data_IF_134943006687
#
_entry.id   IF_134943006687
#
_cell.length_a   1.000
_cell.length_b   1.000
_cell.length_c   1.000
_cell.angle_alpha   90.00
_cell.angle_beta   90.00
_cell.angle_gamma   90.00
#
_symmetry.space_group_name_H-M   'P 1'
#
loop_
_entity.id
_entity.type
_entity.pdbx_description
1 polymer ?
#
# COMPACT_ATOMS: atom_id res chain seq x y z
N UNK A 1 -23.08 3.96 18.19
CA UNK A 1 -22.36 4.56 17.42
C UNK A 1 -21.86 3.61 16.30
N UNK A 2 -22.81 4.15 15.38
CA UNK A 2 -22.48 3.15 14.21
C UNK A 2 -21.15 3.39 13.77
N UNK A 3 -20.72 2.20 13.16
CA UNK A 3 -18.76 2.28 13.08
C UNK A 3 -19.18 2.71 11.75
N UNK A 4 -18.50 4.07 11.24
CA UNK A 4 -18.49 5.09 10.10
C UNK A 4 -17.69 4.24 9.27
N UNK A 5 -17.82 2.94 8.55
CA UNK A 5 -17.32 2.40 7.58
C UNK A 5 -16.68 2.82 6.60
N UNK A 6 -15.21 2.84 6.45
CA UNK A 6 -14.14 3.58 5.31
C UNK A 6 -14.74 3.08 3.94
N UNK A 7 -15.57 3.49 3.28
CA UNK A 7 -15.73 3.31 1.77
C UNK A 7 -14.88 3.93 0.60
N UNK A 8 -14.00 2.71 0.28
CA UNK A 8 -13.09 2.87 -0.91
C UNK A 8 -13.59 2.90 -2.16
N UNK A 9 -14.57 3.14 -2.62
CA UNK A 9 -15.46 2.70 -3.80
C UNK A 9 -15.25 4.31 -4.50
N UNK A 10 -14.52 3.97 -5.84
CA UNK A 10 -14.61 5.21 -6.63
C UNK A 10 -12.93 5.60 -6.42
N UNK A 11 -11.97 5.30 -5.59
CA UNK A 11 -11.00 5.90 -5.18
C UNK A 11 -10.20 5.66 -6.28
N UNK A 12 -9.96 4.08 -6.59
CA UNK A 12 -8.92 3.58 -7.40
C UNK A 12 -9.62 3.35 -8.19
N UNK A 13 -9.32 3.31 -9.70
CA UNK A 13 -8.19 3.99 -9.91
C UNK A 13 -8.15 5.53 -10.00
N UNK A 14 -9.81 5.85 -10.12
CA UNK A 14 -10.05 7.51 -10.47
C UNK A 14 -9.15 8.57 -9.88
N UNK A 15 -8.83 8.36 -8.46
CA UNK A 15 -8.02 9.54 -7.57
C UNK A 15 -6.62 9.64 -8.06
N UNK A 16 -5.76 8.03 -8.33
CA UNK A 16 -4.79 8.16 -8.77
C UNK A 16 -4.39 8.07 -10.04
N UNK A 17 -4.94 8.30 -11.05
CA UNK A 17 -5.25 8.16 -12.79
C UNK A 17 -5.02 9.49 -13.12
N UNK A 18 -3.64 9.31 -13.97
CA UNK A 18 -2.83 10.91 -13.90
C UNK A 18 -2.68 11.51 -13.45
N UNK A 19 -2.38 11.22 -12.13
CA UNK A 19 -1.54 12.14 -11.06
C UNK A 19 0.12 11.35 -10.52
N UNK A 20 0.86 11.99 -10.31
CA UNK A 20 2.48 11.71 -9.94
C UNK A 20 2.04 12.04 -8.53
N UNK A 21 2.49 11.33 -7.92
CA UNK A 21 2.42 11.44 -6.65
C UNK A 21 4.28 11.20 -6.01
N UNK A 22 5.17 11.46 -7.20
CA UNK A 22 6.52 10.80 -6.72
C UNK A 22 6.83 13.17 -6.78
N UNK A 23 7.23 12.83 -5.17
CA UNK A 23 7.92 13.99 -4.48
C UNK A 23 9.31 14.40 -5.18
N UNK A 24 10.27 13.96 -5.88
CA UNK A 24 11.05 14.20 -7.15
C UNK A 24 11.18 14.34 -8.20
N UNK A 25 9.89 14.48 -8.67
CA UNK A 25 9.68 14.79 -10.03
C UNK A 25 9.41 16.82 -10.21
N UNK A 26 9.71 16.70 -11.40
CA UNK A 26 9.97 18.43 -11.67
C UNK A 26 8.94 18.62 -12.49
N UNK A 27 8.14 19.48 -11.94
CA UNK A 27 6.80 19.81 -11.89
C UNK A 27 7.18 21.60 -12.41
N UNK A 28 6.96 21.82 -13.58
CA UNK A 28 7.68 23.56 -13.98
C UNK A 28 5.98 24.36 -14.17
N UNK A 29 5.53 24.50 -13.00
CA UNK A 29 4.40 24.90 -12.78
C UNK A 29 4.45 25.79 -12.17
N UNK A 30 4.18 27.24 -12.55
CA UNK A 30 4.37 28.35 -11.30
C UNK A 30 3.40 28.03 -10.20
N UNK A 31 2.67 27.27 -10.07
CA UNK A 31 1.59 26.78 -9.10
C UNK A 31 2.33 26.08 -8.29
N UNK A 32 3.20 25.18 -8.52
CA UNK A 32 4.51 24.28 -7.68
C UNK A 32 5.09 25.38 -6.94
N UNK A 33 5.30 26.86 -7.31
CA UNK A 33 6.60 27.64 -6.51
C UNK A 33 5.43 28.44 -5.01
N UNK A 34 4.28 28.33 -5.73
CA UNK A 34 3.12 29.01 -4.77
C UNK A 34 3.07 27.64 -3.99
N UNK A 35 2.63 26.59 -4.04
CA UNK A 35 2.86 25.40 -3.64
C UNK A 35 4.33 25.31 -2.26
N UNK A 36 5.71 25.87 -2.75
CA UNK A 36 6.60 25.51 -2.16
C UNK A 36 6.47 26.78 -1.00
N UNK A 37 5.77 27.82 -1.23
CA UNK A 37 5.44 28.76 -0.16
C UNK A 37 4.71 28.78 0.70
N UNK A 38 3.65 28.33 0.64
CA UNK A 38 2.43 27.84 0.93
C UNK A 38 3.34 26.90 2.24
N UNK A 39 3.42 25.70 1.86
CA UNK A 39 4.51 24.71 2.20
C UNK A 39 5.87 25.28 3.59
N UNK A 40 6.15 26.03 2.87
CA UNK A 40 7.10 26.22 3.84
C UNK A 40 7.14 26.66 5.24
N UNK A 41 5.76 28.03 4.66
CA UNK A 41 5.09 28.96 5.60
C UNK A 41 4.19 27.98 6.93
N UNK A 42 3.77 26.88 6.41
CA UNK A 42 3.08 26.15 6.99
C UNK A 42 3.60 24.92 7.95
N UNK A 43 4.80 24.86 7.20
CA UNK A 43 5.83 24.28 8.13
C UNK A 43 6.26 24.72 9.37
N UNK A 44 7.07 25.73 8.98
CA UNK A 44 7.21 26.93 10.16
C UNK A 44 5.98 26.98 11.39
N UNK A 45 5.10 27.21 11.14
CA UNK A 45 3.64 26.68 12.16
C UNK A 45 3.92 25.98 12.69
N UNK A 46 4.07 24.37 11.83
CA UNK A 46 3.55 23.19 12.72
C UNK A 46 4.44 22.65 13.11
N UNK A 47 5.97 22.73 12.93
CA UNK A 47 6.75 21.95 13.73
C UNK A 47 8.16 22.91 13.90
N UNK A 48 8.86 22.77 14.74
CA UNK A 48 10.29 23.79 15.79
C UNK A 48 11.54 22.41 15.11
N UNK A 49 11.26 21.89 14.41
CA UNK A 49 12.59 21.06 13.53
C UNK A 49 12.92 21.30 12.26
N UNK A 50 14.33 21.47 12.31
CA UNK A 50 15.07 22.16 10.80
C UNK A 50 15.47 21.27 9.96
N UNK A 51 15.96 19.95 10.68
CA UNK A 51 16.67 18.91 9.76
C UNK A 51 15.83 17.78 9.04
N UNK A 52 14.74 18.34 8.56
CA UNK A 52 14.21 17.91 7.30
C UNK A 52 12.91 19.07 6.16
N UNK A 53 13.48 20.06 6.51
CA UNK A 53 12.50 20.70 5.74
C UNK A 53 12.38 20.19 4.29
N UNK A 54 13.14 20.07 3.62
CA UNK A 54 12.97 20.01 2.01
C UNK A 54 12.00 18.45 1.90
N UNK A 55 12.22 17.75 2.90
CA UNK A 55 11.01 16.89 2.90
C UNK A 55 9.60 16.94 2.65
N UNK A 56 9.60 17.40 3.65
CA UNK A 56 8.30 18.03 4.40
C UNK A 56 7.55 18.49 3.27
N UNK A 57 8.53 19.80 2.59
CA UNK A 57 7.75 21.12 1.85
C UNK A 57 7.67 20.09 0.55
N UNK A 58 8.28 19.31 0.19
CA UNK A 58 8.31 18.36 -1.01
C UNK A 58 6.76 17.56 -0.96
N UNK A 59 6.81 16.67 0.15
CA UNK A 59 5.23 15.89 0.69
C UNK A 59 4.24 17.16 0.76
N UNK A 60 4.22 17.85 1.42
CA UNK A 60 3.35 19.02 1.29
C UNK A 60 2.94 19.69 -0.42
N UNK A 61 3.78 19.29 -0.84
CA UNK A 61 3.48 20.51 -2.31
C UNK A 61 3.11 19.20 -2.97
N UNK A 62 3.76 18.06 -3.32
CA UNK A 62 2.41 17.07 -3.83
C UNK A 62 0.85 16.83 -3.46
N UNK A 63 1.22 16.71 -1.79
CA UNK A 63 -0.59 17.17 -1.72
C UNK A 63 -1.12 18.20 -2.22
N UNK A 64 -0.72 19.54 -2.03
CA UNK A 64 -1.38 20.74 -2.58
C UNK A 64 -1.61 21.00 -4.02
N UNK A 65 -0.80 20.29 -4.67
CA UNK A 65 -0.85 19.81 -6.14
C UNK A 65 -2.27 19.04 -6.84
N UNK A 66 -2.03 18.05 -5.76
CA UNK A 66 -3.04 17.23 -5.53
C UNK A 66 -4.70 17.49 -5.15
N UNK A 67 -4.85 18.26 -4.58
CA UNK A 67 -5.85 19.21 -4.35
C UNK A 67 -6.42 19.94 -6.02
N UNK A 68 -5.44 20.22 -6.17
CA UNK A 68 -5.71 20.91 -7.58
C UNK A 68 -6.25 20.43 -8.87
N UNK A 69 -5.40 19.26 -8.31
CA UNK A 69 -5.84 18.14 -9.74
C UNK A 69 -7.15 17.74 -9.13
N UNK A 70 -7.78 17.69 -8.18
CA UNK A 70 -9.13 17.36 -7.55
C UNK A 70 -9.97 18.24 -8.12
N UNK A 71 -9.49 19.31 -7.53
CA UNK A 71 -10.47 21.20 -8.37
C UNK A 71 -10.23 20.98 -9.71
N UNK A 72 -9.50 20.66 -10.22
CA UNK A 72 -9.63 21.18 -11.87
C UNK A 72 -10.28 20.04 -12.61
N UNK A 73 -10.48 18.82 -12.12
CA UNK A 73 -10.76 17.45 -12.31
C UNK A 73 -12.72 17.56 -11.75
N UNK A 74 -12.91 18.47 -11.22
CA UNK A 74 -13.98 18.13 -9.88
C UNK A 74 -15.32 17.70 -10.85
N UNK A 75 -15.80 17.77 -11.99
CA UNK A 75 -17.06 17.50 -13.07
C UNK A 75 -16.38 15.85 -13.41
N UNK A 76 -15.31 15.36 -13.23
CA UNK A 76 -15.30 14.11 -13.62
C UNK A 76 -14.99 12.70 -12.15
N UNK A 77 -13.92 13.91 -11.75
CA UNK A 77 -14.01 12.79 -10.05
C UNK A 77 -14.70 13.06 -9.11
N UNK A 78 -14.92 12.40 -8.33
CA UNK A 78 -16.21 12.42 -7.21
C UNK A 78 -15.25 13.25 -6.43
N UNK A 79 -15.16 14.12 -5.62
CA UNK A 79 -14.64 14.86 -4.81
C UNK A 79 -14.50 14.08 -3.55
N UNK A 80 -15.32 13.74 -2.87
CA UNK A 80 -15.50 12.81 -1.83
C UNK A 80 -14.25 11.89 -2.22
N UNK A 81 -14.49 10.82 -2.56
CA UNK A 81 -13.37 9.80 -2.67
C UNK A 81 -12.22 10.13 -2.78
N UNK A 82 -11.98 10.95 -3.84
CA UNK A 82 -10.27 11.22 -3.44
C UNK A 82 -9.87 12.16 -2.57
N UNK A 83 -10.76 12.99 -2.00
CA UNK A 83 -10.79 13.40 -0.50
C UNK A 83 -10.43 12.65 0.95
N UNK A 84 -10.61 11.43 0.76
CA UNK A 84 -10.32 10.37 1.30
C UNK A 84 -9.01 9.88 1.50
N UNK A 85 -8.46 10.19 -0.19
CA UNK A 85 -7.42 9.95 -0.40
C UNK A 85 -5.78 10.84 0.05
N UNK A 86 -6.85 12.02 -0.16
CA UNK A 86 -6.14 13.21 0.27
C UNK A 86 -5.57 13.30 1.79
N UNK A 87 -6.44 12.64 2.62
CA UNK A 87 -6.54 12.43 4.04
C UNK A 87 -5.68 11.41 4.82
N UNK A 88 -5.60 10.34 3.62
CA UNK A 88 -4.66 9.27 4.01
C UNK A 88 -3.29 9.59 4.05
N UNK A 89 -3.18 10.18 2.71
CA UNK A 89 -1.44 10.79 2.59
C UNK A 89 -1.19 12.25 3.44
N UNK A 90 -2.33 12.91 3.33
CA UNK A 90 -2.27 14.12 4.32
C UNK A 90 -1.20 13.08 6.07
N UNK A 91 -2.48 12.01 6.65
CA UNK A 91 -1.90 11.57 7.48
C UNK A 91 -0.86 11.00 7.79
N UNK A 92 -0.08 9.80 6.99
CA UNK A 92 0.71 9.22 6.31
C UNK A 92 2.03 9.77 5.97
N UNK A 93 2.28 10.72 5.40
CA UNK A 93 3.23 11.33 4.34
C UNK A 93 3.30 12.54 5.48
N UNK A 94 2.70 13.05 5.80
CA UNK A 94 3.27 14.39 6.66
C UNK A 94 3.08 14.16 8.48
N UNK A 95 1.83 13.83 8.77
CA UNK A 95 1.41 14.08 10.03
C UNK A 95 2.40 12.81 10.67
N UNK A 96 2.56 11.92 10.53
CA UNK A 96 2.81 10.37 10.97
C UNK A 96 4.15 10.57 11.17
N UNK A 97 5.39 11.12 9.61
CA UNK A 97 6.61 11.04 8.77
C UNK A 97 7.28 12.31 9.79
N UNK A 98 5.99 13.65 10.15
CA UNK A 98 7.14 14.83 10.60
C UNK A 98 6.28 14.75 11.87
N UNK A 99 7.47 15.23 13.26
CA UNK A 99 6.65 15.22 14.17
C UNK A 99 5.86 16.69 14.71
N UNK A 100 4.57 16.82 14.15
CA UNK A 100 3.94 18.03 13.95
C UNK A 100 3.26 18.69 15.72
N UNK A 101 2.88 20.28 15.63
CA UNK A 101 2.37 20.54 16.85
C UNK A 101 0.45 19.97 16.15
N UNK A 102 0.27 20.23 15.11
CA UNK A 102 -1.15 20.20 14.67
C UNK A 102 -1.44 18.55 14.66
N UNK A 103 -2.56 18.34 15.05
CA UNK A 103 -3.30 16.92 15.45
C UNK A 103 -4.23 16.32 13.96
N UNK A 104 -4.10 15.03 14.07
CA UNK A 104 -5.14 14.84 12.78
C UNK A 104 -6.69 14.76 13.22
N UNK A 105 -6.99 14.64 14.50
CA UNK A 105 -8.30 14.34 15.36
C UNK A 105 -8.41 16.00 14.90
N UNK A 106 -9.74 15.87 14.34
CA UNK A 106 -10.43 17.39 13.55
C UNK A 106 -10.36 18.54 12.70
N UNK A 107 -9.48 17.49 12.34
CA UNK A 107 -8.73 18.33 11.11
C UNK A 107 -7.95 19.65 10.97
N UNK A 108 -7.32 19.73 11.92
CA UNK A 108 -6.82 20.41 12.58
C UNK A 108 -5.64 20.72 11.61
N UNK A 109 -4.50 19.93 11.46
CA UNK A 109 -3.25 19.92 10.46
C UNK A 109 -3.71 20.73 9.14
N UNK A 110 -4.75 20.15 8.51
CA UNK A 110 -5.63 20.71 7.20
C UNK A 110 -6.05 22.32 7.45
N UNK A 111 -6.71 22.56 8.20
CA UNK A 111 -7.57 23.80 8.39
C UNK A 111 -6.58 24.42 8.43
N UNK A 112 -5.43 24.24 9.53
CA UNK A 112 -4.03 24.99 9.51
C UNK A 112 -3.42 25.57 8.14
N UNK A 113 -2.97 24.00 7.29
CA UNK A 113 -2.53 24.91 5.83
C UNK A 113 -3.43 25.28 5.16
N UNK A 114 -5.21 25.60 5.44
CA UNK A 114 -6.13 26.39 4.34
C UNK A 114 -5.79 27.99 4.91
N UNK A 115 -5.70 27.95 6.51
CA UNK A 115 -5.27 29.34 6.86
C UNK A 115 -3.79 30.13 6.58
N UNK A 116 -2.69 29.23 6.02
CA UNK A 116 -1.38 29.84 5.42
C UNK A 116 -1.39 30.03 3.91
N UNK A 117 -3.03 30.04 3.59
CA UNK A 117 -3.35 30.59 1.93
C UNK A 117 -2.69 31.98 1.99
N UNK A 118 -1.80 32.08 0.98
CA UNK A 118 -1.58 33.32 0.78
C UNK A 118 -2.32 33.75 -0.43
N UNK A 119 -2.45 35.08 -1.05
CA UNK A 119 -2.96 35.54 -2.32
C UNK A 119 -3.35 34.56 -3.77
N UNK A 120 -2.51 34.43 -3.81
CA UNK A 120 -1.97 33.90 -5.16
C UNK A 120 -2.87 32.05 -5.26
N UNK A 121 -2.85 31.25 -3.80
CA UNK A 121 -3.39 29.90 -4.12
C UNK A 121 -4.96 29.91 -4.02
N UNK A 122 -6.15 30.02 -4.68
CA UNK A 122 -7.06 30.25 -4.49
C UNK A 122 -8.06 28.78 -3.18
N UNK A 123 -8.39 29.75 -2.33
CA UNK A 123 -8.68 29.18 -1.12
C UNK A 123 -10.09 27.99 -1.41
N UNK A 124 -10.42 27.68 -2.60
CA UNK A 124 -11.54 27.43 -3.15
C UNK A 124 -10.69 25.81 -3.37
N UNK A 125 -9.36 25.90 -3.85
CA UNK A 125 -8.65 24.95 -4.25
C UNK A 125 -7.82 23.86 -2.73
N UNK A 126 -7.51 24.84 -2.18
CA UNK A 126 -7.42 24.20 -0.79
C UNK A 126 -8.44 24.14 0.11
N UNK A 127 -10.02 24.20 -0.30
CA UNK A 127 -10.98 23.88 0.71
C UNK A 127 -11.48 23.00 0.26
N UNK A 128 -11.08 22.26 -0.90
CA UNK A 128 -12.05 21.08 -1.96
C UNK A 128 -12.22 20.10 -1.05
N UNK A 129 -11.48 19.50 -0.25
CA UNK A 129 -11.61 18.71 0.84
C UNK A 129 -12.04 18.78 2.63
N UNK A 130 -12.43 20.06 2.53
CA UNK A 130 -12.77 20.68 3.51
C UNK A 130 -13.81 19.94 4.57
N UNK A 131 -15.01 19.35 3.85
CA UNK A 131 -16.13 18.82 4.52
C UNK A 131 -15.93 17.20 4.11
N UNK A 132 -14.87 17.06 3.66
CA UNK A 132 -14.72 15.71 3.23
C UNK A 132 -13.97 15.02 4.23
N UNK A 133 -13.92 15.11 5.76
CA UNK A 133 -12.94 14.80 6.76
C UNK A 133 -13.22 13.63 6.63
N UNK A 134 -12.38 12.45 7.11
CA UNK A 134 -12.51 11.46 7.48
C UNK A 134 -11.41 10.71 8.54
N UNK A 135 -11.71 10.02 9.44
CA UNK A 135 -10.83 9.30 10.47
C UNK A 135 -10.31 7.93 9.49
N UNK A 136 -9.29 8.35 10.14
CA UNK A 136 -8.67 7.04 8.93
C UNK A 136 -7.70 5.96 9.93
N UNK A 137 -7.97 5.17 10.71
CA UNK A 137 -7.37 4.31 11.45
C UNK A 137 -6.16 3.26 10.87
N UNK A 138 -5.35 3.11 11.80
CA UNK A 138 -4.38 2.08 11.12
C UNK A 138 -4.39 0.93 10.52
N UNK A 139 -5.73 -0.12 10.09
CA UNK A 139 -6.48 -1.23 9.61
C UNK A 139 -6.43 -0.46 8.01
N UNK A 140 -7.45 0.56 8.12
CA UNK A 140 -7.89 1.26 6.94
C UNK A 140 -6.43 2.33 6.54
N UNK A 141 -5.62 2.70 7.03
CA UNK A 141 -4.12 3.04 6.26
C UNK A 141 -3.82 1.89 5.48
N UNK A 142 -3.60 0.70 6.04
CA UNK A 142 -2.66 -0.80 5.98
C UNK A 142 -3.02 -0.73 4.31
N UNK A 143 -4.67 -0.87 4.49
CA UNK A 143 -5.30 -0.93 3.55
C UNK A 143 -4.90 -0.43 2.02
N UNK A 144 -5.13 1.20 2.21
CA UNK A 144 -4.82 2.08 1.59
C UNK A 144 -3.29 1.83 1.10
N UNK A 145 -2.53 1.47 1.57
CA UNK A 145 -0.71 1.37 1.26
C UNK A 145 -0.71 0.00 0.05
N UNK A 146 -1.81 -1.03 0.55
CA UNK A 146 -1.68 -2.04 -0.26
C UNK A 146 -2.38 -2.00 -1.64
N UNK A 147 -3.36 -1.32 -1.62
CA UNK A 147 -4.26 -0.68 -2.71
C UNK A 147 -3.26 0.40 -3.61
N UNK A 148 -2.69 0.77 -2.93
CA UNK A 148 -1.66 2.20 -3.49
C UNK A 148 -0.16 1.11 -4.67
N UNK A 149 -0.43 0.44 -4.11
CA UNK A 149 0.91 -0.19 -4.49
C UNK A 149 0.36 -1.08 -5.55
N UNK A 150 -0.71 -1.60 -5.31
CA UNK A 150 -1.14 -2.67 -6.60
C UNK A 150 -1.56 -1.69 -7.60
N UNK A 151 -2.03 -0.79 -7.25
CA UNK A 151 -2.62 0.65 -8.50
C UNK A 151 -1.07 0.83 -9.06
N UNK A 152 -0.01 1.29 -8.46
CA UNK A 152 1.00 1.61 -8.81
C UNK A 152 1.44 0.49 -10.14
N UNK A 153 1.55 -0.36 -9.59
CA UNK A 153 2.33 -1.94 -10.30
C UNK A 153 1.02 -1.94 -11.88
N UNK A 154 -0.32 -1.68 -11.52
CA UNK A 154 -1.21 -1.67 -12.84
C UNK A 154 -1.21 -1.21 -13.70
N UNK A 155 -0.33 0.68 -12.93
CA UNK A 155 -0.15 1.49 -13.88
C UNK A 155 1.18 1.25 -14.93
N UNK A 156 1.89 1.09 -13.75
CA UNK A 156 3.47 0.20 -14.99
C UNK A 156 3.25 -0.72 -16.16
N UNK A 157 2.42 -1.87 -15.64
CA UNK A 157 1.97 -2.85 -16.43
C UNK A 157 1.17 -2.18 -17.56
N UNK A 158 0.58 -0.99 -17.50
CA UNK A 158 -0.03 -0.77 -18.48
C UNK A 158 0.51 0.33 -19.28
N UNK A 159 1.12 1.04 -18.85
CA UNK A 159 2.21 2.41 -19.78
C UNK A 159 3.55 1.32 -19.96
N UNK A 160 4.08 0.82 -19.72
CA UNK A 160 5.29 -0.15 -19.71
C UNK A 160 5.35 -1.28 -19.97
N UNK A 161 4.90 -1.85 -21.38
CA UNK A 161 5.11 -3.27 -21.67
C UNK A 161 6.43 -4.37 -21.58
N UNK A 162 7.52 -3.68 -21.15
CA UNK A 162 8.82 -3.99 -20.52
C UNK A 162 9.05 -4.55 -19.29
N UNK A 163 8.04 -3.53 -18.61
CA UNK A 163 7.96 -4.29 -17.36
C UNK A 163 6.91 -5.17 -16.63
N UNK A 164 6.45 -6.32 -17.50
CA UNK A 164 5.43 -7.28 -17.68
C UNK A 164 6.18 -9.01 -17.35
N UNK A 165 7.28 -8.71 -16.48
CA UNK A 165 7.89 -9.82 -16.67
C UNK A 165 7.82 -10.41 -15.47
N UNK A 166 8.25 -11.62 -14.99
CA UNK A 166 8.09 -12.34 -14.05
C UNK A 166 8.34 -11.89 -12.88
N UNK A 167 9.41 -11.29 -12.57
CA UNK A 167 10.08 -10.78 -11.59
C UNK A 167 8.79 -9.69 -11.30
N UNK A 168 8.18 -9.15 -12.18
CA UNK A 168 7.37 -7.89 -11.32
C UNK A 168 6.23 -8.59 -11.28
N UNK A 169 5.90 -9.08 -11.92
CA UNK A 169 4.13 -9.93 -11.70
C UNK A 169 4.32 -10.90 -10.60
N UNK A 170 5.18 -11.46 -10.10
CA UNK A 170 4.94 -12.55 -9.07
C UNK A 170 4.95 -11.58 -7.74
N UNK A 171 5.61 -10.63 -7.14
CA UNK A 171 5.10 -9.72 -6.34
C UNK A 171 4.04 -9.20 -6.33
N UNK A 172 3.34 -8.53 -7.72
CA UNK A 172 2.04 -7.81 -7.88
C UNK A 172 1.63 -9.13 -7.03
N UNK A 173 1.51 -9.87 -7.51
CA UNK A 173 -0.16 -11.05 -7.30
C UNK A 173 0.14 -11.39 -5.56
N UNK A 174 1.54 -11.52 -5.35
CA UNK A 174 1.47 -11.91 -3.66
C UNK A 174 0.44 -9.90 -2.52
N UNK A 175 1.00 -9.31 -3.60
CA UNK A 175 0.49 -8.04 -2.70
C UNK A 175 -1.39 -7.96 -2.68
N UNK A 176 -1.68 -8.98 -3.99
CA UNK A 176 -3.27 -8.69 -4.32
C UNK A 176 -3.89 -9.83 -3.16
N UNK A 177 -2.90 -11.14 -3.31
CA UNK A 177 -3.30 -12.02 -2.48
C UNK A 177 -3.27 -11.83 -0.56
N UNK A 178 -2.48 -10.94 -0.13
CA UNK A 178 -2.26 -10.06 0.93
C UNK A 178 -3.55 -9.31 1.28
N UNK A 179 -4.13 -8.47 0.40
CA UNK A 179 -4.97 -8.13 0.54
C UNK A 179 -6.21 -8.34 0.83
N UNK A 180 -6.63 -9.55 -0.27
CA UNK A 180 -7.62 -10.86 0.08
C UNK A 180 -7.69 -11.28 1.69
N UNK A 181 -6.41 -11.43 2.33
CA UNK A 181 -6.43 -11.86 3.44
C UNK A 181 -6.55 -10.96 4.98
N UNK A 182 -5.99 -9.67 4.44
CA UNK A 182 -6.68 -8.53 5.06
C UNK A 182 -8.22 -8.09 5.04
N UNK A 183 -8.78 -8.86 4.02
CA UNK A 183 -10.24 -8.30 3.69
C UNK A 183 -11.30 -9.35 4.29
N UNK A 184 -10.40 -10.52 4.75
CA UNK A 184 -11.88 -11.14 5.77
C UNK A 184 -12.28 -10.42 6.81
N UNK A 185 -11.37 -9.72 7.47
CA UNK A 185 -12.30 -8.62 8.71
C UNK A 185 -12.95 -7.77 8.08
N UNK A 186 -12.74 -6.81 6.79
CA UNK A 186 -13.21 -5.90 6.31
C UNK A 186 -13.70 -6.15 4.70
N UNK A 187 -14.60 -7.26 5.12
CA UNK A 187 -14.66 -8.08 3.34
C UNK A 187 -16.03 -7.09 2.08
N UNK A 188 -17.02 -6.89 3.24
CA UNK A 188 -17.90 -6.00 2.73
C UNK A 188 -17.62 -4.55 1.61
N UNK A 189 -15.99 -4.12 2.68
CA UNK A 189 -15.62 -2.56 1.84
C UNK A 189 -14.71 -2.85 0.73
N UNK A 190 -14.08 -4.42 0.62
CA UNK A 190 -13.07 -4.24 -0.39
C UNK A 190 -13.69 -4.70 -1.71
N UNK A 191 -14.29 -6.02 -1.84
CA UNK A 191 -15.09 -6.77 -2.68
C UNK A 191 -15.04 -6.20 -4.20
N UNK A 192 -15.62 -4.50 -4.07
CA UNK A 192 -15.66 -4.19 -5.55
C UNK A 192 -14.41 -3.75 -5.90
N UNK A 193 -13.68 -3.10 -5.01
CA UNK A 193 -12.41 -3.04 -5.52
C UNK A 193 -11.31 -3.98 -5.74
N UNK A 194 -11.68 -5.20 -5.14
CA UNK A 194 -10.37 -6.49 -5.64
C UNK A 194 -11.62 -6.66 -7.01
N UNK A 195 -12.85 -7.23 -7.46
CA UNK A 195 -13.41 -7.28 -8.90
C UNK A 195 -13.20 -6.34 -9.65
N UNK A 196 -12.78 -5.50 -9.14
CA UNK A 196 -12.16 -4.17 -10.40
C UNK A 196 -10.71 -4.47 -10.84
N UNK A 197 -10.03 -4.84 -9.79
CA UNK A 197 -8.25 -5.95 -10.03
C UNK A 197 -8.36 -6.89 -10.66
N UNK A 198 -9.56 -7.85 -10.16
CA UNK A 198 -9.62 -9.09 -11.15
C UNK A 198 -9.92 -8.89 -12.51
N UNK A 199 -10.98 -7.95 -12.57
CA UNK A 199 -11.46 -7.65 -14.00
C UNK A 199 -10.27 -6.72 -14.77
N UNK A 200 -8.95 -6.21 -14.30
CA UNK A 200 -8.11 -5.71 -14.96
C UNK A 200 -7.34 -6.84 -15.49
N UNK A 201 -7.04 -7.87 -13.90
CA UNK A 201 -5.67 -9.32 -14.40
C UNK A 201 -6.65 -9.51 -15.19
N UNK A 202 -8.27 -10.14 -15.52
CA UNK A 202 -8.47 -10.96 -16.77
C UNK A 202 -8.16 -10.11 -18.18
N UNK A 203 -8.30 -8.82 -18.27
CA UNK A 203 -7.89 -8.23 -19.47
C UNK A 203 -6.21 -8.23 -19.74
N UNK A 204 -5.45 -8.15 -18.75
CA UNK A 204 -4.12 -8.99 -18.67
C UNK A 204 -3.59 -9.88 -19.30
N UNK A 205 -4.59 -10.64 -18.79
CA UNK A 205 -4.36 -12.33 -19.27
C UNK A 205 -4.77 -12.73 -20.66
N UNK A 206 -5.24 -11.74 -21.07
CA UNK A 206 -6.12 -12.21 -22.65
C UNK A 206 -4.94 -11.27 -23.70
N UNK A 207 -4.80 -10.27 -23.15
CA UNK A 207 -4.08 -9.02 -23.82
C UNK A 207 -2.19 -9.69 -24.02
N UNK A 208 -1.88 -10.49 -23.10
CA UNK A 208 -0.61 -10.81 -22.71
C UNK A 208 -0.39 -12.39 -23.33
N UNK A 209 -1.22 -13.38 -23.76
CA UNK A 209 -1.50 -14.41 -24.73
C UNK A 209 -0.88 -15.13 -25.85
N UNK A 210 -0.68 -13.69 -26.78
CA UNK A 210 -0.28 -13.89 -27.81
C UNK A 210 0.76 -13.07 -28.21
N UNK A 211 1.27 -12.37 -26.82
CA UNK A 211 3.21 -11.50 -26.86
C UNK A 211 4.11 -12.31 -26.19
N UNK A 212 5.27 -12.77 -26.59
CA UNK A 212 6.50 -12.98 -26.33
C UNK A 212 7.23 -11.40 -25.71
N UNK A 213 7.63 -11.45 -24.58
CA UNK A 213 7.99 -12.62 -24.00
C UNK A 213 7.41 -12.49 -22.35
N UNK A 214 5.47 -11.88 -22.64
CA UNK A 214 4.88 -11.55 -21.52
C UNK A 214 4.14 -13.31 -20.96
N UNK A 215 4.45 -13.98 -21.75
CA UNK A 215 3.23 -15.35 -21.93
C UNK A 215 3.82 -16.09 -20.62
N UNK A 216 5.24 -15.89 -19.75
CA UNK A 216 6.06 -16.65 -19.13
C UNK A 216 5.39 -15.88 -17.63
N UNK A 217 5.02 -14.27 -17.70
CA UNK A 217 4.20 -13.96 -16.87
C UNK A 217 2.64 -14.34 -16.46
N UNK A 218 2.54 -14.74 -17.28
CA UNK A 218 0.76 -15.63 -16.99
C UNK A 218 0.65 -16.61 -16.12
N UNK A 219 1.40 -17.00 -16.18
CA UNK A 219 1.74 -18.35 -14.96
C UNK A 219 1.12 -17.66 -13.98
N UNK A 220 1.43 -16.09 -13.14
CA UNK A 220 0.74 -15.82 -11.99
C UNK A 220 -0.40 -14.88 -12.22
N UNK A 221 -1.11 -14.72 -13.88
CA UNK A 221 -2.32 -14.06 -13.50
C UNK A 221 -3.00 -15.28 -14.23
N UNK A 222 -2.68 -16.61 -13.71
CA UNK A 222 -3.65 -17.78 -14.71
C UNK A 222 -5.00 -17.97 -14.51
N UNK A 223 -5.97 -18.22 -15.52
CA UNK A 223 -7.58 -18.64 -15.00
C UNK A 223 -7.50 -19.16 -13.80
N UNK A 224 -6.65 -20.18 -13.74
CA UNK A 224 -6.52 -20.49 -12.28
C UNK A 224 -6.64 -20.45 -11.41
N UNK A 225 -5.70 -19.08 -10.94
CA UNK A 225 -5.60 -17.84 -9.63
C UNK A 225 -6.84 -17.31 -9.77
N UNK A 226 -7.00 -16.73 -10.89
CA UNK A 226 -7.99 -15.64 -11.14
C UNK A 226 -9.25 -16.52 -10.32
N UNK A 227 -9.65 -17.11 -10.97
CA UNK A 227 -11.37 -18.25 -10.58
C UNK A 227 -11.00 -18.70 -8.96
N UNK A 228 -9.65 -18.44 -8.46
CA UNK A 228 -9.12 -18.89 -7.34
C UNK A 228 -9.31 -17.91 -6.14
N UNK A 229 -9.14 -16.32 -6.83
CA UNK A 229 -9.82 -15.27 -6.00
C UNK A 229 -10.78 -14.96 -5.94
N UNK A 230 -11.65 -15.05 -7.24
CA UNK A 230 -12.78 -14.61 -7.21
C UNK A 230 -13.77 -15.66 -6.36
N UNK A 231 -13.13 -16.96 -6.19
CA UNK A 231 -14.08 -17.84 -4.87
C UNK A 231 -13.60 -17.80 -3.59
N UNK A 232 -12.56 -17.29 -3.52
CA UNK A 232 -12.72 -16.84 -1.95
C UNK A 232 -13.27 -15.43 -2.00
N UNK A 233 -13.39 -14.67 -2.55
CA UNK A 233 -14.53 -13.78 -2.79
C UNK A 233 -15.95 -13.71 -2.43
N UNK A 234 -16.18 -14.73 -3.57
CA UNK A 234 -17.90 -14.94 -3.41
C UNK A 234 -18.04 -15.98 -2.16
N UNK A 235 -17.35 -17.08 -2.26
CA UNK A 235 -17.70 -18.09 -1.05
C UNK A 235 -17.72 -17.93 0.33
N UNK A 236 -16.11 -16.78 0.79
CA UNK A 236 -17.33 -16.13 2.18
C UNK A 236 -18.10 -15.70 1.91
N UNK A 237 -19.00 -15.32 0.97
CA UNK A 237 -20.23 -14.51 0.88
C UNK A 237 -21.30 -15.35 0.98
N UNK A 238 -21.13 -16.28 0.73
CA UNK A 238 -22.23 -17.41 1.21
C UNK A 238 -21.94 -17.91 2.60
N UNK A 239 -21.09 -17.74 3.21
CA UNK A 239 -20.69 -18.67 4.59
C UNK A 239 -21.16 -17.14 5.51
N UNK A 240 -21.23 -16.02 5.17
CA UNK A 240 -21.99 -14.84 6.03
C UNK A 240 -23.26 -14.80 5.83
N UNK A 241 -23.60 -15.39 4.55
CA UNK A 241 -25.62 -14.93 4.45
C UNK A 241 -26.26 -16.03 4.52
N UNK A 242 -25.13 -17.22 4.76
CA UNK A 242 -25.91 -18.47 5.03
C UNK A 242 -25.87 -18.56 7.11
N UNK A 243 -25.05 -17.82 8.01
CA UNK A 243 -25.27 -17.47 8.93
C UNK A 243 -25.58 -16.51 9.57
N UNK A 244 -26.02 -15.61 8.98
CA UNK A 244 -26.97 -14.60 9.45
C UNK A 244 -28.78 -15.24 9.53
N UNK A 245 -28.99 -16.32 8.11
CA UNK A 245 -30.45 -16.83 8.14
C UNK A 245 -30.55 -17.72 9.57
N UNK A 246 -29.38 -18.27 9.80
CA UNK A 246 -29.79 -19.12 11.22
C UNK A 246 -29.36 -18.25 12.40
N UNK A 247 -29.38 -17.22 12.29
CA UNK A 247 -29.46 -16.58 13.68
C UNK A 247 -30.73 -16.08 13.98
N UNK A 248 -31.47 -15.56 13.13
CA UNK A 248 -32.32 -15.32 13.58
C UNK A 248 -33.49 -15.95 13.57
N UNK A 249 -33.52 -17.27 13.43
CA UNK A 249 -34.86 -18.14 13.75
C UNK A 249 -34.34 -18.73 15.24
N UNK A 250 -33.68 -18.38 16.06
CA UNK A 250 -32.72 -18.90 17.45
C UNK A 250 -33.01 -17.61 18.14
N UNK A 251 -33.59 -16.84 18.24
CA UNK A 251 -33.66 -16.24 18.93
C UNK A 251 -35.36 -15.67 19.41
N UNK A 252 -36.29 -16.51 18.80
CA UNK A 252 -37.43 -16.61 18.74
C UNK A 252 -38.13 -17.47 19.76
N UNK A 253 -36.78 -18.94 19.97
CA UNK A 253 -37.43 -19.67 20.46
C UNK A 253 -36.80 -20.10 21.72
N UNK A 254 -35.63 -18.89 22.23
CA UNK A 254 -34.66 -19.08 23.49
C UNK A 254 -35.18 -18.50 24.67
N UNK A 255 -36.41 -17.34 24.23
CA UNK A 255 -36.80 -16.80 25.66
C UNK A 255 -37.81 -17.64 25.97
N UNK A 256 -37.96 -18.64 26.03
CA UNK A 256 -38.64 -20.23 27.04
C UNK A 256 -38.04 -21.15 27.25
N UNK A 257 -36.94 -21.24 26.86
CA UNK A 257 -35.82 -22.40 27.57
C UNK A 257 -34.88 -21.87 28.46
N UNK A 258 -35.08 -20.66 28.64
CA UNK A 258 -33.97 -20.17 30.25
C UNK A 258 -34.92 -20.64 31.63
N UNK A 259 -35.20 -22.26 31.88
CA UNK A 259 -35.54 -22.11 33.40
C UNK A 259 -36.03 -24.06 33.09
N UNK A 260 -34.45 -24.86 32.86
CA UNK A 260 -34.25 -25.93 33.48
C UNK A 260 -33.03 -26.59 32.61
N UNK A 261 -31.73 -26.35 33.12
CA UNK A 261 -30.70 -27.72 33.08
C UNK A 261 -29.54 -27.00 34.12
N UNK A 262 -29.48 -27.49 35.48
CA UNK A 262 -28.45 -27.37 35.83
C UNK A 262 -27.96 -29.03 36.50
N UNK A 263 -27.20 -29.43 35.55
CA UNK A 263 -26.22 -30.69 36.40
C UNK A 263 -25.07 -30.93 35.29
N UNK A 264 -23.91 -30.98 35.91
CA UNK A 264 -23.03 -32.30 35.91
C UNK A 264 -22.34 -31.92 34.53
N UNK A 265 -21.06 -32.23 34.49
CA UNK A 265 -20.05 -32.78 33.39
C UNK A 265 -18.86 -32.17 33.34
N UNK A 266 -17.91 -32.81 34.21
CA UNK A 266 -16.34 -33.45 34.36
C UNK A 266 -15.73 -32.81 33.64
N UNK A 267 -14.55 -32.70 34.39
CA UNK A 267 -13.30 -31.86 34.18
C UNK A 267 -12.24 -32.64 33.67
N UNK A 268 -11.72 -32.18 32.25
CA UNK A 268 -11.25 -32.90 31.24
C UNK A 268 -9.68 -32.22 31.13
N UNK A 269 -9.09 -31.75 32.47
CA UNK A 269 -7.93 -31.22 32.17
C UNK A 269 -6.80 -31.65 30.99
N UNK A 270 -6.85 -31.21 30.15
CA UNK A 270 -5.88 -31.39 28.97
C UNK A 270 -5.10 -30.21 28.94
N UNK A 271 -3.28 -30.35 29.62
CA UNK A 271 -2.21 -30.10 29.94
C UNK A 271 -1.70 -29.30 28.74
N UNK A 272 -2.23 -28.13 28.65
CA UNK A 272 -2.18 -27.11 27.38
C UNK A 272 -1.13 -25.92 27.79
N UNK A 273 -0.65 -26.04 29.35
CA UNK A 273 0.38 -24.58 30.14
C UNK A 273 1.25 -24.31 29.57
N UNK A 274 2.28 -25.78 28.77
CA UNK A 274 3.21 -25.37 29.01
C UNK A 274 3.97 -24.90 27.85
N UNK A 275 3.24 -24.53 26.62
CA UNK A 275 3.88 -24.38 25.59
C UNK A 275 3.59 -22.81 25.60
N UNK A 276 3.37 -21.25 26.15
CA UNK A 276 3.50 -20.25 25.62
C UNK A 276 4.28 -19.73 26.88
N UNK A 277 4.82 -20.52 28.19
CA UNK A 277 5.89 -19.89 29.07
C UNK A 277 7.40 -20.24 28.24
N UNK A 278 7.55 -21.53 27.77
CA UNK A 278 8.63 -21.30 26.53
C UNK A 278 8.87 -20.68 25.63
N UNK A 279 8.00 -19.87 25.55
CA UNK A 279 8.54 -18.62 24.19
C UNK A 279 9.37 -17.59 24.79
N UNK A 280 8.32 -17.26 26.04
CA UNK A 280 8.53 -15.79 26.40
C UNK A 280 10.16 -16.06 27.06
N UNK A 281 10.68 -17.17 27.99
CA UNK A 281 11.77 -17.83 28.22
C UNK A 281 13.06 -17.00 27.16
N UNK A 282 12.45 -18.25 26.16
CA UNK A 282 13.46 -17.94 24.79
C UNK A 282 13.93 -16.56 24.44
N UNK A 283 12.57 -15.73 24.47
CA UNK A 283 12.83 -14.45 24.07
C UNK A 283 13.66 -13.45 25.25
N UNK A 284 13.77 -14.03 26.15
CA UNK A 284 13.99 -12.92 27.23
C UNK A 284 15.70 -13.65 27.57
N UNK A 285 16.10 -14.51 26.81
CA UNK A 285 17.50 -15.04 27.30
C UNK A 285 18.47 -14.04 25.71
N UNK A 286 17.10 -14.32 24.43
CA UNK A 286 18.07 -13.49 23.34
C UNK A 286 18.08 -12.09 23.55
N UNK A 287 17.23 -11.23 24.20
CA UNK A 287 17.08 -9.82 24.66
C UNK A 287 18.44 -9.56 25.46
N UNK A 288 18.32 -10.65 26.40
CA UNK A 288 19.71 -10.51 27.89
C UNK A 288 20.85 -10.75 26.97
N UNK A 289 21.04 -11.33 26.15
CA UNK A 289 22.47 -11.86 25.66
C UNK A 289 22.63 -10.71 24.16
N UNK A 290 21.90 -9.84 23.68
CA UNK A 290 21.60 -9.03 22.69
C UNK A 290 22.18 -7.50 23.64
N UNK A 291 21.68 -7.23 25.20
CA UNK A 291 21.81 -6.16 25.94
C UNK A 291 23.84 -6.42 26.01
N UNK A 292 23.75 -7.69 26.89
CA UNK A 292 25.15 -7.82 27.32
C UNK A 292 26.32 -8.02 26.06
N UNK A 293 25.56 -8.74 25.01
CA UNK A 293 26.64 -8.01 23.65
C UNK A 293 26.73 -6.79 23.26
N UNK A 294 25.85 -5.82 23.03
CA UNK A 294 25.87 -4.50 23.51
C UNK A 294 26.69 -3.98 23.97
N UNK A 295 26.70 -3.93 25.53
CA UNK A 295 26.93 -3.26 26.62
C UNK A 295 28.53 -3.69 27.51
N UNK A 296 28.82 -4.83 26.70
CA UNK A 296 30.02 -5.72 26.90
C UNK A 296 31.03 -5.34 26.08
N UNK A 297 32.82 -4.69 26.88
CA UNK A 297 33.70 -4.27 26.13
C UNK A 297 34.25 -5.37 25.27
N UNK A 298 33.84 -6.11 24.48
CA UNK A 298 33.81 -7.23 23.75
C UNK A 298 33.45 -6.48 22.20
N UNK A 299 32.84 -5.80 22.11
CA UNK A 299 32.21 -5.10 20.87
C UNK A 299 33.44 -4.59 19.93
N UNK A 300 34.30 -4.00 20.67
CA UNK A 300 35.79 -3.81 19.59
C UNK A 300 36.39 -4.73 19.15
N UNK A 301 36.53 -5.86 19.14
CA UNK A 301 37.03 -7.24 18.76
C UNK A 301 36.22 -7.90 17.49
N UNK A 302 34.99 -7.85 17.20
CA UNK A 302 33.71 -7.98 16.29
C UNK A 302 33.65 -7.16 15.28
N UNK A 303 33.92 -5.77 15.65
CA UNK A 303 33.90 -4.51 14.62
C UNK A 303 34.53 -5.07 13.42
N UNK A 304 36.05 -5.35 13.49
CA UNK A 304 36.94 -5.77 12.49
C UNK A 304 36.20 -6.89 11.28
N UNK A 305 35.70 -7.63 12.20
CA UNK A 305 34.87 -9.04 11.10
C UNK A 305 33.96 -8.78 10.63
N UNK A 306 33.12 -8.18 11.06
CA UNK A 306 31.61 -7.36 10.82
C UNK A 306 32.38 -6.65 9.16
N UNK A 307 33.12 -5.87 9.56
CA UNK A 307 33.26 -4.82 8.23
C UNK A 307 34.01 -5.47 7.56
N UNK A 308 34.79 -7.09 7.48
CA UNK A 308 35.39 -7.48 6.41
C UNK A 308 34.20 -7.95 6.11
N UNK A 309 33.30 -8.74 6.77
CA UNK A 309 32.42 -9.38 6.04
C UNK A 309 31.04 -8.76 4.94
N UNK A 310 31.05 -7.63 6.03
CA UNK A 310 30.24 -6.48 4.78
C UNK A 310 31.47 -6.23 3.28
N UNK A 311 32.90 -6.05 3.30
CA UNK A 311 33.32 -5.86 2.23
C UNK A 311 33.36 -6.90 1.27
N UNK A 312 33.69 -8.25 1.61
CA UNK A 312 33.63 -9.67 0.52
C UNK A 312 31.86 -9.50 0.45
N UNK A 313 30.66 -9.07 1.00
CA UNK A 313 29.63 -8.92 0.31
C UNK A 313 29.20 -7.79 -0.74
N UNK A 314 29.82 -6.85 -0.36
CA UNK A 314 29.53 -6.01 -1.35
C UNK A 314 30.62 -6.05 -3.02
N UNK A 315 32.05 -6.56 -2.27
CA UNK A 315 32.83 -6.92 -3.39
C UNK A 315 32.36 -8.07 -4.69
N UNK A 316 31.18 -9.33 -3.87
CA UNK A 316 30.56 -9.98 -4.16
C UNK A 316 29.59 -9.13 -5.52
N UNK A 317 28.95 -8.22 -5.26
CA UNK A 317 28.06 -7.51 -5.87
C UNK A 317 28.41 -6.49 -6.91
N UNK A 318 29.69 -6.63 -6.63
CA UNK A 318 30.12 -5.65 -8.20
C UNK A 318 30.89 -7.03 -9.32
N UNK A 319 31.45 -7.83 -8.72
CA UNK A 319 31.95 -9.30 -9.88
C UNK A 319 30.52 -9.44 -10.10
N UNK A 320 29.33 -9.73 -10.06
CA UNK A 320 28.33 -10.18 -10.63
C UNK A 320 27.45 -8.80 -11.48
N UNK A 321 27.93 -7.85 -11.57
CA UNK A 321 27.54 -6.38 -12.42
C UNK A 321 28.07 -6.63 -13.68
N UNK A 322 29.25 -7.41 -13.65
CA UNK A 322 30.09 -7.66 -15.41
C UNK A 322 29.83 -8.65 -15.98
N UNK A 323 29.33 -9.64 -15.46
CA UNK A 323 28.93 -10.93 -15.76
C UNK A 323 27.11 -10.55 -16.42
N UNK A 324 26.18 -9.62 -16.33
CA UNK A 324 25.24 -9.74 -16.87
C UNK A 324 25.45 -8.35 -18.13
N UNK A 325 26.65 -7.66 -17.97
CA UNK A 325 26.99 -6.68 -19.20
C UNK A 325 27.69 -7.72 -20.49
N UNK A 326 27.81 -8.92 -20.28
CA UNK A 326 28.67 -9.89 -20.72
C UNK A 326 27.61 -10.42 -22.21
N UNK A 327 26.48 -10.46 -21.64
CA UNK A 327 25.54 -11.46 -22.18
C UNK A 327 24.82 -10.16 -23.18
N UNK A 328 25.18 -9.21 -22.71
CA UNK A 328 24.05 -8.08 -24.09
C UNK A 328 24.57 -7.83 -25.11
N UNK A 329 26.33 -7.70 -24.98
CA UNK A 329 27.29 -7.48 -26.05
C UNK A 329 27.70 -8.83 -27.23
N UNK A 330 27.15 -9.96 -26.88
CA UNK A 330 27.60 -10.99 -27.62
C UNK A 330 26.07 -11.24 -28.68
N UNK A 331 24.86 -10.98 -28.25
CA UNK A 331 23.68 -11.00 -29.22
C UNK A 331 23.29 -9.91 -30.27
N UNK A 332 23.97 -8.52 -30.10
CA UNK A 332 23.91 -8.04 -31.30
C UNK A 332 24.37 -7.98 -32.45
N UNK A 333 25.86 -8.79 -32.78
CA UNK A 333 26.86 -9.13 -33.41
C UNK A 333 26.19 -10.09 -34.51
N UNK A 334 25.57 -11.11 -34.43
CA UNK A 334 25.52 -12.39 -35.49
C UNK A 334 23.66 -12.08 -35.94
N UNK A 335 23.36 -10.84 -36.49
CA UNK A 335 21.80 -11.48 -37.04
C UNK A 335 21.94 -10.16 -38.66
N UNK A 336 22.92 -9.36 -38.84
CA UNK A 336 23.19 -8.53 -40.08
C UNK A 336 23.91 -8.93 -41.13
N UNK A 337 23.59 -10.45 -41.30
CA UNK A 337 24.48 -10.49 -42.69
C UNK A 337 24.06 -11.75 -43.18
N UNK A 338 22.64 -11.92 -43.61
CA UNK A 338 22.38 -12.77 -44.69
C UNK A 338 20.84 -12.80 -45.69
N UNK A 339 21.37 -12.90 -46.50
CA UNK A 339 19.94 -13.16 -47.92
C UNK A 339 19.48 -11.91 -48.31
N UNK A 340 20.07 -11.37 -49.65
CA UNK A 340 19.37 -10.67 -50.81
C UNK A 340 19.13 -11.73 -51.53
N UNK A 341 17.98 -12.20 -52.17
CA UNK A 341 17.62 -12.95 -53.17
C UNK A 341 16.96 -12.19 -54.13
N UNK A 342 17.59 -11.97 -54.95
CA UNK A 342 17.14 -11.52 -56.82
C UNK A 342 16.64 -12.73 -57.56
N UNK A 343 15.85 -12.58 -58.03
CA UNK A 343 14.98 -13.09 -58.93
C UNK A 343 15.34 -12.50 -60.39
N UNK A 344 15.78 -13.12 -61.21
CA UNK A 344 15.62 -13.25 -62.90
C UNK A 344 14.35 -13.14 -63.57
#
# INVERSE_FOLDING_TARGET
>A
MENNDFDFTGIFPNCTDNFLWDIYQNRSRSTQQEFTKLCSTFKNDVTNSDSKIHNFVQYCQVLGLYLEHIYNKGLTLKPNSCCKLFYYKLKKDIIDKFALKCTYANNDCYNKMIQKAGVNISSKILGICKDHFVDIDNNTSALLDYLFEIYKDINLFSTEPLQRTTNNVSPFTKKIDKLEEYSRKNKIRLNAVLENIIQICVKYNNDWKYREPEKHSLYYISDKWINKLRMKINGTYAEITGNEKGHTENFQTKALEAETLMSTGTYGETSTGISVGMIFISFSILIIMFILYKYTTYFSFLKPRVRRLRIRLNKNNRNNMDFIYSFDFKNKNSLDGKYEISYS
#
